data_IF_863612053568
#
_entry.id   IF_863612053568
#
_cell.length_a   1.000
_cell.length_b   1.000
_cell.length_c   1.000
_cell.angle_alpha   90.00
_cell.angle_beta   90.00
_cell.angle_gamma   90.00
#
_symmetry.space_group_name_H-M   'P 1'
#
loop_
_entity.id
_entity.type
_entity.pdbx_description
1 polymer ?
#
# COMPACT_ATOMS: atom_id res chain seq x y z
N UNK A 1 20.85 15.13 23.89
CA UNK A 1 20.52 14.08 23.23
C UNK A 1 21.69 13.07 22.15
N UNK A 2 22.20 12.21 22.46
CA UNK A 2 22.99 11.69 22.08
C UNK A 2 22.40 10.94 20.30
N UNK A 3 22.66 11.67 19.34
CA UNK A 3 22.05 10.99 17.93
C UNK A 3 22.81 9.93 17.86
N UNK A 4 21.97 8.63 18.38
CA UNK A 4 22.41 7.34 17.82
C UNK A 4 22.34 7.20 16.05
N UNK A 5 23.72 6.57 15.84
CA UNK A 5 24.23 6.90 14.61
C UNK A 5 23.52 5.61 14.24
N UNK A 6 22.72 5.69 13.18
CA UNK A 6 21.74 5.40 12.19
C UNK A 6 22.73 4.15 11.42
N UNK A 7 22.81 3.01 12.22
CA UNK A 7 23.27 1.67 11.38
C UNK A 7 22.39 0.88 10.53
N UNK A 8 23.11 0.74 9.10
CA UNK A 8 22.58 0.13 7.92
C UNK A 8 21.99 -0.98 8.21
N UNK A 9 20.53 -1.16 7.52
CA UNK A 9 19.85 -2.27 8.35
C UNK A 9 19.62 -3.16 6.63
N UNK A 10 19.48 -4.77 6.49
CA UNK A 10 19.69 -4.82 5.09
C UNK A 10 18.31 -4.05 4.30
N UNK A 11 16.94 -4.01 5.28
CA UNK A 11 15.65 -3.09 5.08
C UNK A 11 16.61 -2.18 3.95
N UNK A 12 17.49 -1.16 4.42
CA UNK A 12 17.64 -0.14 3.87
C UNK A 12 17.92 -0.03 2.42
N UNK A 13 18.69 -1.43 2.10
CA UNK A 13 19.11 -1.62 0.75
C UNK A 13 17.71 -1.42 -0.31
N UNK A 14 16.95 -2.59 0.63
CA UNK A 14 15.18 -3.19 -0.69
C UNK A 14 15.47 -1.57 -0.52
N UNK A 15 14.91 -0.63 0.12
CA UNK A 15 14.50 0.88 0.07
C UNK A 15 14.96 1.46 -1.03
N UNK A 16 16.16 1.59 -0.94
CA UNK A 16 17.40 1.89 -1.86
C UNK A 16 17.28 2.02 -3.65
N UNK A 17 16.84 -0.28 -3.32
CA UNK A 17 16.27 -0.65 -4.74
C UNK A 17 15.34 -0.15 -5.34
N UNK A 18 13.86 0.02 -4.33
CA UNK A 18 12.79 0.71 -4.29
C UNK A 18 12.61 2.08 -5.11
N UNK A 19 13.47 2.58 -4.73
CA UNK A 19 13.21 4.43 -4.98
C UNK A 19 13.58 4.38 -6.21
N UNK A 20 15.33 3.36 -6.18
CA UNK A 20 16.15 3.59 -7.34
C UNK A 20 15.10 2.77 -8.75
N UNK A 21 14.43 2.27 -8.59
CA UNK A 21 14.03 1.19 -9.55
C UNK A 21 12.30 2.45 -10.17
N UNK A 22 11.74 3.01 -9.11
CA UNK A 22 11.02 3.95 -9.48
C UNK A 22 11.46 5.17 -9.57
N UNK A 23 12.13 5.98 -9.61
CA UNK A 23 13.26 7.11 -10.44
C UNK A 23 13.14 6.44 -11.88
N UNK A 24 14.13 5.74 -12.03
CA UNK A 24 14.13 4.94 -13.28
C UNK A 24 13.36 4.69 -13.78
N UNK A 25 12.02 4.36 -13.82
CA UNK A 25 10.54 4.37 -14.66
C UNK A 25 10.00 5.82 -14.70
N UNK A 26 10.33 6.66 -13.82
CA UNK A 26 9.97 8.24 -14.09
C UNK A 26 10.31 8.73 -15.07
N UNK A 27 11.86 8.57 -14.90
CA UNK A 27 13.00 9.01 -16.11
C UNK A 27 12.20 8.63 -17.58
N UNK A 28 12.03 7.88 -17.80
CA UNK A 28 11.84 6.73 -19.02
C UNK A 28 10.44 6.97 -19.11
N UNK A 29 9.46 7.45 -18.22
CA UNK A 29 8.09 7.18 -18.48
C UNK A 29 7.75 9.00 -18.82
N UNK A 30 8.94 9.82 -18.15
CA UNK A 30 8.57 11.30 -18.71
C UNK A 30 9.04 11.55 -20.04
N UNK A 31 9.98 10.56 -20.84
CA UNK A 31 10.26 11.00 -21.85
C UNK A 31 9.28 10.58 -23.08
N UNK A 32 8.43 9.59 -22.65
CA UNK A 32 7.84 8.97 -23.14
C UNK A 32 6.22 9.87 -23.47
N UNK A 33 6.10 10.46 -22.42
CA UNK A 33 4.70 12.05 -22.34
C UNK A 33 5.09 12.52 -23.24
N UNK A 34 6.56 13.10 -23.50
CA UNK A 34 6.74 14.34 -24.74
C UNK A 34 6.80 13.81 -25.83
N UNK A 35 6.86 12.25 -26.07
CA UNK A 35 6.97 11.49 -27.13
C UNK A 35 5.76 11.40 -28.09
N UNK A 36 4.89 10.80 -27.23
CA UNK A 36 3.47 10.00 -27.36
C UNK A 36 2.31 11.30 -26.87
N UNK A 37 1.74 12.28 -27.24
CA UNK A 37 0.83 13.03 -27.06
C UNK A 37 -0.47 12.91 -26.97
N UNK A 38 -0.70 11.21 -27.66
CA UNK A 38 -2.49 10.77 -27.47
C UNK A 38 -2.14 10.02 -26.36
N UNK A 39 -1.51 9.82 -25.44
CA UNK A 39 -1.09 8.48 -24.57
C UNK A 39 -1.24 9.58 -22.93
N UNK A 40 -1.31 10.72 -23.47
CA UNK A 40 -0.59 11.50 -21.98
C UNK A 40 -1.62 11.42 -20.82
N UNK A 41 -2.68 11.54 -20.91
CA UNK A 41 -3.50 11.62 -19.53
C UNK A 41 -2.92 10.27 -18.97
N UNK A 42 -3.43 8.22 -19.45
CA UNK A 42 -2.69 7.49 -18.46
C UNK A 42 -1.72 7.57 -17.86
N UNK A 43 -0.97 8.13 -18.94
CA UNK A 43 1.09 8.23 -18.77
C UNK A 43 1.22 9.02 -17.29
N UNK A 44 0.75 9.95 -17.70
CA UNK A 44 0.83 11.25 -16.44
C UNK A 44 0.22 10.42 -15.25
N UNK A 45 -0.62 9.92 -15.12
CA UNK A 45 -1.82 9.23 -14.03
C UNK A 45 -0.37 8.51 -13.16
N UNK A 46 -0.20 7.56 -14.08
CA UNK A 46 0.63 6.27 -13.82
C UNK A 46 2.16 6.85 -13.27
N UNK A 47 2.60 7.90 -13.93
CA UNK A 47 3.75 9.15 -13.15
C UNK A 47 3.42 9.28 -12.12
N UNK A 48 2.54 10.03 -11.77
CA UNK A 48 1.64 10.78 -10.42
C UNK A 48 1.90 9.82 -9.47
N UNK A 49 1.10 8.25 -9.59
CA UNK A 49 1.13 7.29 -8.82
C UNK A 49 2.72 7.07 -8.37
N UNK A 50 3.55 7.00 -9.24
CA UNK A 50 5.09 6.52 -8.94
C UNK A 50 4.96 7.53 -7.79
N UNK A 51 5.73 8.79 -8.61
CA UNK A 51 5.61 9.85 -7.74
C UNK A 51 4.93 9.74 -6.20
N UNK A 52 4.08 9.34 -6.08
CA UNK A 52 3.36 9.31 -4.72
C UNK A 52 4.08 8.29 -4.20
N UNK A 53 4.59 7.02 -4.90
CA UNK A 53 5.02 5.87 -4.36
C UNK A 53 6.50 6.15 -3.05
N UNK A 54 6.95 7.18 -4.09
CA UNK A 54 8.44 7.46 -3.36
C UNK A 54 8.04 8.59 -2.43
N UNK A 55 6.80 8.89 -1.83
CA UNK A 55 6.73 9.29 -0.60
C UNK A 55 6.42 8.34 0.23
N UNK A 56 5.68 7.83 -0.59
CA UNK A 56 4.68 6.70 0.47
C UNK A 56 5.66 5.51 0.66
N UNK A 57 7.26 5.03 0.09
CA UNK A 57 7.90 4.66 0.60
C UNK A 57 8.71 5.07 1.31
N UNK A 58 8.52 6.21 1.58
CA UNK A 58 9.53 7.10 2.50
C UNK A 58 8.98 6.95 3.78
N UNK A 59 7.66 7.06 4.34
CA UNK A 59 7.04 6.77 5.25
C UNK A 59 7.44 6.15 6.20
N UNK A 60 7.84 4.82 6.62
CA UNK A 60 8.61 4.48 7.62
C UNK A 60 9.66 5.09 8.21
N UNK A 61 10.69 6.14 7.09
CA UNK A 61 12.04 6.56 7.87
C UNK A 61 11.35 7.96 8.35
N UNK A 62 10.53 8.49 8.09
CA UNK A 62 9.84 9.62 8.51
C UNK A 62 9.41 9.80 9.65
N UNK A 63 8.63 8.68 10.04
CA UNK A 63 8.10 8.03 11.79
C UNK A 63 9.11 8.10 12.25
N UNK A 64 10.11 6.91 11.81
CA UNK A 64 11.27 6.35 12.83
C UNK A 64 11.95 7.59 13.12
N UNK A 65 12.12 9.24 12.21
CA UNK A 65 12.52 10.40 12.77
C UNK A 65 12.36 10.87 13.93
N UNK A 66 10.69 11.27 13.49
CA UNK A 66 9.74 11.80 14.53
C UNK A 66 9.13 10.97 15.46
N UNK A 67 9.49 9.76 15.42
CA UNK A 67 9.34 9.15 16.75
C UNK A 67 10.20 8.00 17.30
N UNK A 68 10.41 8.08 18.68
CA UNK A 68 11.05 7.06 19.11
C UNK A 68 11.40 5.64 19.01
N UNK A 69 10.73 5.07 17.66
CA UNK A 69 10.24 3.56 17.53
C UNK A 69 10.79 3.33 16.45
N UNK A 70 11.36 1.86 16.87
CA UNK A 70 12.30 1.24 14.92
C UNK A 70 11.20 0.09 14.69
N UNK A 71 10.71 0.47 13.32
CA UNK A 71 9.96 -1.05 12.80
C UNK A 71 10.81 -2.18 12.37
N UNK A 72 10.04 -3.35 12.99
CA UNK A 72 10.90 -5.05 13.04
C UNK A 72 11.06 -4.52 11.27
N UNK A 73 12.66 -5.22 10.93
CA UNK A 73 12.95 -5.28 9.57
C UNK A 73 12.14 -5.99 8.34
N UNK A 74 11.04 -7.14 9.12
CA UNK A 74 10.73 -8.07 8.39
C UNK A 74 9.30 -6.60 7.76
N UNK A 75 8.66 -6.47 8.84
CA UNK A 75 7.60 -5.68 8.74
C UNK A 75 7.83 -4.47 7.64
N UNK A 76 8.99 -4.15 7.65
CA UNK A 76 9.54 -2.91 6.42
C UNK A 76 9.50 -3.45 5.45
N UNK A 77 10.62 -4.29 4.88
CA UNK A 77 10.28 -5.21 4.19
C UNK A 77 9.16 -5.38 3.51
N UNK A 78 7.83 -6.03 4.30
CA UNK A 78 6.77 -6.59 3.37
C UNK A 78 6.05 -5.04 3.19
N UNK A 79 6.27 -3.50 3.66
CA UNK A 79 6.11 -2.67 3.22
C UNK A 79 6.78 -2.41 1.63
N UNK A 80 7.83 -2.33 2.15
CA UNK A 80 8.47 -1.88 0.75
C UNK A 80 8.03 -2.84 -0.07
N UNK A 81 7.74 -4.00 -0.41
CA UNK A 81 7.10 -4.96 -1.52
C UNK A 81 5.81 -4.24 -1.51
N UNK A 82 5.41 -4.15 -0.97
CA UNK A 82 3.72 -3.89 -1.04
C UNK A 82 4.26 -2.44 -1.81
N UNK A 83 4.21 -1.67 -1.56
CA UNK A 83 4.52 -0.59 -2.01
C UNK A 83 5.10 -0.52 -4.11
N UNK A 84 6.03 -1.75 -4.12
CA UNK A 84 6.78 -1.66 -5.41
C UNK A 84 5.85 -2.48 -5.61
N UNK A 85 5.31 -3.85 -5.65
CA UNK A 85 3.91 -4.17 -6.53
C UNK A 85 3.32 -3.63 -6.43
N UNK A 86 2.36 -3.01 -5.65
CA UNK A 86 0.72 -1.95 -6.10
C UNK A 86 1.41 -0.72 -7.04
N UNK A 87 2.04 -0.08 -6.95
CA UNK A 87 2.92 0.95 -7.73
C UNK A 87 3.52 0.56 -8.79
N UNK A 88 5.03 -0.24 -8.60
CA UNK A 88 5.37 0.14 -9.53
C UNK A 88 5.10 -0.66 -10.59
N UNK A 89 5.03 -2.13 -10.33
CA UNK A 89 4.52 -3.71 -10.84
C UNK A 89 3.22 -2.98 -11.63
N UNK A 90 2.31 -2.91 -10.35
CA UNK A 90 0.75 -2.62 -10.03
C UNK A 90 0.33 -1.26 -11.88
N UNK A 91 0.88 -0.45 -10.98
CA UNK A 91 0.17 0.74 -12.19
C UNK A 91 0.99 1.04 -13.12
N UNK A 92 2.63 1.33 -12.50
CA UNK A 92 3.54 1.61 -13.57
C UNK A 92 3.85 0.44 -14.91
N UNK A 93 3.57 -0.56 -14.17
CA UNK A 93 4.30 -1.94 -15.41
C UNK A 93 2.91 -2.38 -15.67
N UNK A 94 1.81 -1.91 -15.23
CA UNK A 94 0.29 -2.13 -16.12
C UNK A 94 0.14 -3.77 -15.60
N UNK A 95 0.30 -4.24 -14.54
CA UNK A 95 0.30 -5.89 -14.05
C UNK A 95 -1.29 -6.00 -13.34
N UNK A 96 -1.89 -4.93 -12.91
CA UNK A 96 -3.36 -4.93 -12.33
C UNK A 96 -4.01 -5.25 -13.75
N UNK A 97 -3.64 -5.07 -14.90
CA UNK A 97 -4.32 -5.27 -16.08
C UNK A 97 -4.01 -7.25 -16.77
N UNK A 98 -2.64 -6.94 -16.73
CA UNK A 98 -2.07 -8.28 -17.09
C UNK A 98 -1.99 -9.47 -16.42
N UNK A 99 -2.41 -9.51 -15.06
CA UNK A 99 -2.01 -10.74 -14.20
C UNK A 99 -3.87 -10.68 -13.83
N UNK A 100 -4.72 -11.75 -13.39
CA UNK A 100 -6.17 -11.49 -13.16
C UNK A 100 -5.81 -11.75 -11.78
N UNK A 101 -5.02 -11.94 -10.98
CA UNK A 101 -5.05 -11.65 -9.27
C UNK A 101 -4.16 -11.28 -9.08
N UNK A 102 -3.49 -10.55 -9.53
CA UNK A 102 -2.75 -9.42 -8.71
C UNK A 102 -3.24 -8.42 -8.02
N UNK A 103 -4.55 -8.39 -8.24
CA UNK A 103 -4.79 -7.21 -6.82
C UNK A 103 -5.58 -8.12 -5.89
N UNK A 104 -5.68 -9.26 -6.00
CA UNK A 104 -6.26 -10.24 -4.51
C UNK A 104 -4.68 -10.70 -4.17
N UNK A 105 -3.83 -11.05 -4.90
CA UNK A 105 -2.30 -11.16 -3.95
C UNK A 105 -2.16 -10.36 -3.24
N UNK A 106 -2.24 -8.77 -3.92
CA UNK A 106 -1.99 -7.58 -2.98
C UNK A 106 -2.39 -7.30 -1.65
N UNK A 107 -4.02 -7.89 -2.03
CA UNK A 107 -4.92 -8.01 -0.91
C UNK A 107 -4.34 -8.74 0.32
N UNK A 108 -4.02 -9.99 -0.28
CA UNK A 108 -3.46 -11.15 1.20
C UNK A 108 -2.05 -10.25 1.60
N UNK A 109 -1.39 -9.67 0.69
CA UNK A 109 0.02 -8.81 1.33
C UNK A 109 -0.29 -8.02 2.12
N UNK A 110 -1.19 -6.78 1.87
CA UNK A 110 -1.84 -5.95 2.90
C UNK A 110 -2.36 -6.43 3.84
N UNK A 111 -3.09 -7.28 3.52
CA UNK A 111 -3.87 -8.15 4.89
C UNK A 111 -2.46 -8.40 6.11
N UNK A 112 -1.68 -9.35 5.62
CA UNK A 112 -0.77 -9.35 6.41
C UNK A 112 0.37 -8.56 7.41
N UNK A 113 0.33 -7.49 6.00
CA UNK A 113 1.33 -6.17 6.63
C UNK A 113 0.56 -5.19 7.74
N UNK A 114 -1.02 -5.28 7.51
CA UNK A 114 -1.76 -4.32 8.49
C UNK A 114 -1.93 -4.88 9.32
N UNK A 115 -2.04 -6.68 9.86
CA UNK A 115 -2.52 -6.99 11.05
C UNK A 115 -0.78 -6.98 11.82
N UNK A 116 0.45 -7.38 11.09
CA UNK A 116 1.93 -6.32 11.67
C UNK A 116 1.58 -5.43 12.54
N UNK A 117 1.38 -4.50 11.75
CA UNK A 117 0.99 -2.88 11.73
C UNK A 117 0.37 -2.84 13.15
N UNK A 118 -0.76 -3.37 12.87
CA UNK A 118 -1.49 -3.79 14.32
C UNK A 118 -1.08 -4.75 15.44
N UNK A 119 -0.02 -5.28 15.40
CA UNK A 119 0.24 -6.11 16.09
C UNK A 119 1.43 -5.23 16.76
N UNK A 120 2.16 -4.24 15.79
CA UNK A 120 3.11 -3.16 16.26
C UNK A 120 2.68 -1.71 17.41
N UNK A 121 1.26 -1.42 17.01
CA UNK A 121 0.82 -0.70 17.38
C UNK A 121 0.38 -0.83 19.16
N UNK A 122 -0.70 -2.32 18.90
CA UNK A 122 -0.85 -2.81 20.10
C UNK A 122 0.69 -2.77 21.35
N UNK A 123 1.48 -3.34 20.67
CA UNK A 123 2.93 -3.59 21.87
C UNK A 123 3.56 -2.21 21.85
N UNK A 124 3.21 -0.97 21.01
CA UNK A 124 3.76 0.29 21.84
C UNK A 124 2.52 0.78 22.70
N UNK A 125 1.30 0.81 22.74
CA UNK A 125 0.58 1.00 23.60
C UNK A 125 0.27 0.55 25.25
N UNK A 126 1.09 -0.84 25.07
CA UNK A 126 0.83 -1.38 26.34
C UNK A 126 2.09 -1.60 27.24
N UNK A 127 1.97 -1.70 28.15
CA UNK A 127 3.69 -1.54 29.42
C UNK A 127 4.77 -2.89 29.08
N UNK A 128 5.84 -2.72 29.31
CA UNK A 128 6.48 -3.69 29.37
C UNK A 128 6.04 -5.18 30.23
N UNK A 129 5.21 -4.67 31.61
CA UNK A 129 5.21 -6.04 32.29
C UNK A 129 3.68 -6.46 32.06
N UNK A 130 2.38 -5.67 31.22
CA UNK A 130 1.92 -6.26 30.47
C UNK A 130 1.63 -7.19 29.49
N UNK A 131 2.96 -6.47 28.80
CA UNK A 131 3.16 -7.63 27.56
C UNK A 131 3.53 -9.19 28.19
N UNK A 132 4.16 -9.29 28.96
CA UNK A 132 4.35 -10.44 29.34
C UNK A 132 3.83 -11.41 29.84
N UNK A 133 2.29 -11.22 30.89
CA UNK A 133 1.17 -11.53 30.53
C UNK A 133 0.22 -12.22 29.93
N UNK A 134 0.41 -11.04 28.61
CA UNK A 134 -1.02 -10.82 27.82
C UNK A 134 -1.27 -11.78 27.08
N UNK A 135 -2.53 -12.61 26.85
CA UNK A 135 -2.76 -13.34 26.19
C UNK A 135 -1.95 -13.19 24.43
N UNK A 136 -1.32 -14.26 24.21
CA UNK A 136 -1.18 -13.75 22.56
C UNK A 136 -2.62 -14.10 21.70
N UNK A 137 -3.34 -14.68 21.76
CA UNK A 137 -4.52 -14.68 21.45
C UNK A 137 -4.79 -13.62 21.17
N UNK A 138 -5.17 -12.70 22.23
CA UNK A 138 -5.80 -11.27 22.30
C UNK A 138 -5.06 -10.32 21.74
N UNK A 139 -3.98 -9.95 21.43
CA UNK A 139 -2.89 -9.72 20.69
C UNK A 139 -3.15 -9.93 19.29
N UNK A 140 -3.32 -11.19 19.11
CA UNK A 140 -3.32 -12.25 17.31
C UNK A 140 -5.20 -11.50 17.11
N UNK A 141 -5.92 -11.52 17.94
CA UNK A 141 -7.27 -10.49 17.77
C UNK A 141 -7.31 -9.20 17.71
N UNK A 142 -6.45 -8.54 17.66
CA UNK A 142 -6.61 -7.31 18.22
C UNK A 142 -6.11 -6.99 17.10
N UNK A 143 -5.06 -7.49 16.08
CA UNK A 143 -4.27 -7.21 15.01
C UNK A 143 -4.61 -7.98 13.71
N UNK A 144 -5.65 -8.58 13.71
CA UNK A 144 -6.62 -9.05 12.87
C UNK A 144 -7.66 -8.14 12.87
N UNK A 145 -8.19 -7.66 14.00
CA UNK A 145 -9.64 -6.44 13.80
C UNK A 145 -9.17 -5.50 13.15
N UNK A 146 -8.43 -4.93 13.67
CA UNK A 146 -7.58 -3.76 13.00
C UNK A 146 -6.78 -3.61 11.75
N UNK A 147 -6.32 -4.94 11.31
CA UNK A 147 -5.99 -5.32 9.83
C UNK A 147 -8.00 -5.08 8.76
N UNK A 148 -8.28 -5.98 9.25
CA UNK A 148 -9.89 -5.77 8.85
C UNK A 148 -10.49 -4.88 8.66
N UNK A 149 -10.48 -3.79 10.04
CA UNK A 149 -11.08 -2.42 9.75
C UNK A 149 -10.64 -1.97 8.59
N UNK A 150 -9.24 -1.44 8.66
CA UNK A 150 -8.53 -0.64 7.69
C UNK A 150 -8.80 -1.24 6.52
N UNK A 151 -8.43 -2.77 6.31
CA UNK A 151 -9.09 -3.18 4.78
C UNK A 151 -10.72 -2.83 4.58
N UNK A 152 -11.56 -2.55 5.47
CA UNK A 152 -12.78 -2.82 4.61
C UNK A 152 -12.90 -1.13 4.77
N UNK A 153 -12.10 0.34 5.37
CA UNK A 153 -12.22 1.42 5.14
C UNK A 153 -11.61 1.65 3.78
N UNK A 154 -10.66 0.76 3.31
CA UNK A 154 -10.29 0.67 2.01
C UNK A 154 -10.73 0.80 0.84
N UNK A 155 -11.67 -0.47 1.33
CA UNK A 155 -12.72 -0.80 0.03
C UNK A 155 -14.00 0.57 -0.05
N UNK A 156 -14.15 1.09 1.26
CA UNK A 156 -15.25 2.22 1.15
C UNK A 156 -14.15 3.44 0.67
N UNK A 157 -13.27 3.54 0.26
CA UNK A 157 -12.61 4.78 -0.35
C UNK A 157 -12.62 4.42 -1.42
N UNK A 158 -12.16 3.19 -1.41
CA UNK A 158 -12.17 2.57 -3.49
C UNK A 158 -13.64 2.55 -4.40
N UNK A 159 -14.40 2.61 -3.39
CA UNK A 159 -16.15 2.51 -3.96
C UNK A 159 -16.82 4.21 -3.94
N UNK A 160 -16.00 4.65 -3.31
CA UNK A 160 -16.39 6.16 -3.22
C UNK A 160 -15.66 6.90 -4.49
N UNK A 161 -14.08 6.64 -4.59
CA UNK A 161 -13.73 6.66 -6.15
C UNK A 161 -14.24 6.26 -7.21
N UNK A 162 -15.03 4.78 -7.03
CA UNK A 162 -15.54 4.49 -8.27
C UNK A 162 -17.03 5.27 -8.81
N UNK A 163 -17.54 5.29 -7.41
CA UNK A 163 -19.38 6.05 -7.62
C UNK A 163 -19.26 7.38 -7.71
N UNK A 164 -17.93 8.58 -7.15
CA UNK A 164 -18.38 9.86 -7.70
C UNK A 164 -16.91 10.31 -8.43
N UNK A 165 -16.18 9.64 -9.01
CA UNK A 165 -15.15 9.80 -9.97
C UNK A 165 -15.03 9.22 -11.02
N UNK A 166 -16.16 8.50 -11.27
CA UNK A 166 -15.76 7.33 -12.12
C UNK A 166 -14.73 6.41 -12.59
N UNK A 167 -13.90 6.47 -11.43
CA UNK A 167 -12.72 5.57 -11.33
C UNK A 167 -12.74 4.09 -11.59
N UNK A 168 -11.85 3.06 -11.69
CA UNK A 168 -11.92 1.52 -11.56
C UNK A 168 -11.40 1.24 -10.50
N UNK A 169 -11.15 1.65 -9.83
CA UNK A 169 -10.45 1.21 -8.43
C UNK A 169 -10.63 -0.17 -7.44
N UNK A 170 -12.03 -0.28 -7.50
CA UNK A 170 -12.53 -1.95 -7.49
C UNK A 170 -12.03 -2.85 -8.41
N UNK A 171 -11.89 -2.46 -9.75
CA UNK A 171 -11.39 -3.74 -10.83
C UNK A 171 -13.25 -4.38 -11.26
N UNK A 172 -14.00 -3.79 -10.73
CA UNK A 172 -15.50 -3.85 -11.39
C UNK A 172 -15.96 -3.60 -12.55
N UNK A 173 -15.35 -3.27 -13.67
CA UNK A 173 -14.99 -3.24 -15.00
C UNK A 173 -14.02 -3.33 -15.93
N UNK A 174 -14.12 -4.08 -16.63
CA UNK A 174 -12.79 -4.63 -17.75
C UNK A 174 -13.86 -4.59 -19.35
N UNK A 175 -12.83 -3.68 -20.08
CA UNK A 175 -13.31 -3.19 -21.37
C UNK A 175 -14.64 -2.35 -21.89
N UNK A 176 -14.66 -1.85 -20.19
CA UNK A 176 -16.42 -1.23 -20.66
C UNK A 176 -17.22 -1.95 -20.14
N UNK A 177 -17.22 -3.10 -20.02
CA UNK A 177 -18.25 -3.71 -19.53
C UNK A 177 -18.55 -4.22 -18.17
N UNK A 178 -19.14 -3.75 -17.10
CA UNK A 178 -19.64 -4.02 -15.70
C UNK A 178 -19.35 -5.57 -15.73
N UNK A 179 -18.54 -5.79 -14.46
CA UNK A 179 -18.40 -7.50 -13.57
C UNK A 179 -19.78 -7.73 -12.80
N UNK A 180 -20.39 -8.66 -13.22
CA UNK A 180 -21.90 -9.10 -12.09
C UNK A 180 -21.67 -8.96 -10.19
N UNK A 181 -20.61 -8.54 -9.99
CA UNK A 181 -20.62 -8.52 -8.56
C UNK A 181 -21.13 -7.11 -8.77
N UNK A 182 -20.86 -6.22 -9.57
CA UNK A 182 -21.16 -4.78 -8.99
C UNK A 182 -22.39 -4.46 -8.73
N UNK A 183 -23.56 -5.05 -9.25
CA UNK A 183 -24.41 -4.34 -8.60
C UNK A 183 -24.35 -5.14 -7.40
N UNK A 184 -24.38 -6.18 -6.83
CA UNK A 184 -24.35 -6.77 -5.44
C UNK A 184 -23.89 -5.69 -4.79
N UNK A 185 -22.66 -4.78 -4.43
CA UNK A 185 -21.76 -3.96 -4.44
C UNK A 185 -22.43 -2.45 -4.17
N UNK A 186 -23.12 -2.23 -5.24
CA UNK A 186 -24.43 -0.96 -4.99
C UNK A 186 -25.10 -1.15 -4.12
N UNK A 187 -25.56 -2.41 -4.25
CA UNK A 187 -26.70 -3.15 -3.21
C UNK A 187 -26.69 -2.48 -1.97
N UNK A 188 -25.23 -3.10 -1.44
CA UNK A 188 -24.23 -3.50 -0.17
C UNK A 188 -23.93 -1.86 0.58
N UNK A 189 -23.42 -0.80 -0.66
CA UNK A 189 -22.71 -0.07 -0.22
C UNK A 189 -23.03 1.37 -0.22
N UNK A 190 -23.93 1.49 -1.68
CA UNK A 190 -24.81 2.78 -1.74
C UNK A 190 -26.02 3.45 -0.48
N UNK A 191 -26.14 4.35 -0.45
CA UNK A 191 -27.02 4.55 0.53
C UNK A 191 -28.45 5.56 -0.68
N UNK A 192 -29.37 5.46 -1.01
CA UNK A 192 -30.50 5.84 -1.93
C UNK A 192 -31.11 6.85 -1.14
#
# INVERSE_FOLDING_TARGET
MVKQKRTLRWVDWVYLFTMGSQLIYIIFYLEQLINRPTENAGLAFAILQVVAGLIIATLPILIERFMPYRFPEILYAVYLAFVYCSILLGTGLHFYSRFIYWDKFLHVLSAGLLAGLGYTIFNILISKQQRQTMSALLMSLFSLTFGSTVGILWEFYEFTGDHFLGLNMQRFMVGGKLLQGQAALVDTMAIY
#
